data_IF_688828200855
#
_entry.id   IF_688828200855
#
_cell.length_a   1.000
_cell.length_b   1.000
_cell.length_c   1.000
_cell.angle_alpha   90.00
_cell.angle_beta   90.00
_cell.angle_gamma   90.00
#
_symmetry.space_group_name_H-M   'P 1'
#
loop_
_entity.id
_entity.type
_entity.pdbx_description
1 polymer ?
#
# COMPACT_ATOMS: atom_id res chain seq x y z
N UNK A 1 -15.16 -1.72 5.11
CA UNK A 1 -16.23 -1.81 4.42
C UNK A 1 -15.83 -1.44 3.03
N UNK A 2 -15.82 -2.48 2.26
CA UNK A 2 -15.19 -2.66 0.59
C UNK A 2 -15.77 -1.56 -0.24
N UNK A 3 -15.40 -0.69 -0.61
CA UNK A 3 -15.47 0.03 -1.69
C UNK A 3 -14.82 -0.04 -2.94
N UNK A 4 -16.40 -0.27 -4.05
CA UNK A 4 -16.49 -0.64 -5.37
C UNK A 4 -15.64 0.47 -6.30
N UNK A 5 -15.36 1.87 -5.87
CA UNK A 5 -14.95 3.12 -5.89
C UNK A 5 -13.54 3.37 -5.65
N UNK A 6 -13.08 2.69 -4.96
CA UNK A 6 -11.30 3.01 -4.67
C UNK A 6 -10.74 1.37 -5.78
N UNK A 7 -11.21 0.63 -5.83
CA UNK A 7 -10.85 -0.68 -6.80
C UNK A 7 -10.92 0.36 -8.81
N UNK A 8 -12.37 1.07 -8.82
CA UNK A 8 -12.17 1.75 -9.99
C UNK A 8 -11.00 2.43 -9.87
N UNK A 9 -10.68 3.64 -9.13
CA UNK A 9 -9.89 4.71 -8.92
C UNK A 9 -8.58 3.96 -9.33
N UNK A 10 -8.21 2.72 -9.03
CA UNK A 10 -6.78 2.15 -8.94
C UNK A 10 -6.93 1.77 -10.22
N UNK A 11 -7.77 1.53 -10.95
CA UNK A 11 -7.69 0.81 -12.36
C UNK A 11 -7.55 2.05 -13.15
N UNK A 12 -8.46 2.81 -13.05
CA UNK A 12 -8.02 4.02 -13.71
C UNK A 12 -6.79 4.56 -14.24
N UNK A 13 -6.04 4.04 -12.56
CA UNK A 13 -4.53 4.41 -12.52
C UNK A 13 -3.37 3.79 -12.96
N UNK A 14 -3.36 2.55 -13.07
CA UNK A 14 -2.65 1.32 -13.46
C UNK A 14 -2.81 0.87 -15.04
N UNK A 15 -3.08 1.83 -16.08
CA UNK A 15 -3.56 1.38 -17.27
C UNK A 15 -1.94 1.69 -18.23
N UNK A 16 -1.66 0.43 -18.46
CA UNK A 16 -0.44 -0.16 -19.32
C UNK A 16 -0.95 -1.42 -19.82
N UNK A 17 -0.31 -1.35 -21.54
CA UNK A 17 -0.57 -2.55 -22.02
C UNK A 17 -0.17 -3.51 -22.16
N UNK A 18 -0.49 -4.76 -21.84
CA UNK A 18 -0.27 -6.48 -21.24
C UNK A 18 0.13 -6.36 -20.19
N UNK A 19 -0.29 -5.46 -18.98
CA UNK A 19 -0.45 -5.52 -17.71
C UNK A 19 -1.20 -6.80 -17.36
N UNK A 20 -0.92 -7.86 -16.46
CA UNK A 20 -1.93 -9.43 -16.28
C UNK A 20 -1.86 -8.82 -14.51
N UNK A 21 -3.08 -8.57 -14.43
CA UNK A 21 -3.38 -8.14 -12.61
C UNK A 21 -3.98 -9.35 -12.21
N UNK A 22 -3.44 -9.83 -11.06
CA UNK A 22 -4.74 -10.42 -10.05
C UNK A 22 -5.01 -9.75 -8.93
N UNK A 23 -6.78 -9.45 -8.91
CA UNK A 23 -7.46 -8.53 -7.93
C UNK A 23 -8.05 -9.56 -7.24
N UNK A 24 -8.28 -9.87 -6.08
CA UNK A 24 -9.44 -10.84 -5.34
C UNK A 24 -10.76 -10.61 -5.90
N UNK A 25 -10.95 -8.97 -5.71
CA UNK A 25 -12.52 -9.22 -5.94
C UNK A 25 -12.98 -8.87 -7.37
N UNK A 26 -12.03 -9.47 -8.40
CA UNK A 26 -11.84 -9.36 -10.47
C UNK A 26 -11.96 -11.54 -10.71
N UNK A 27 -10.40 -11.56 -9.80
CA UNK A 27 -10.73 -12.94 -10.12
C UNK A 27 -10.91 -14.23 -9.18
N UNK A 28 -11.85 -14.22 -8.37
CA UNK A 28 -12.60 -15.03 -7.72
C UNK A 28 -13.96 -15.01 -7.86
N UNK A 29 -14.38 -15.77 -7.88
CA UNK A 29 -16.14 -15.91 -7.78
C UNK A 29 -16.16 -15.46 -6.54
N UNK A 30 -16.99 -14.41 -6.24
CA UNK A 30 -17.22 -14.11 -5.06
C UNK A 30 -19.04 -14.68 -4.53
N UNK A 31 -19.74 -15.28 -5.38
CA UNK A 31 -21.33 -15.82 -5.05
C UNK A 31 -20.97 -17.27 -5.29
N UNK A 32 -19.30 -17.98 -5.36
CA UNK A 32 -18.94 -19.44 -5.18
C UNK A 32 -18.43 -19.59 -3.55
N UNK A 33 -18.90 -19.82 -2.42
CA UNK A 33 -18.31 -20.25 -1.19
C UNK A 33 -17.03 -21.05 -1.31
N UNK A 34 -17.32 -22.33 -2.47
CA UNK A 34 -16.55 -23.29 -2.41
C UNK A 34 -14.70 -22.71 -3.03
N UNK A 35 -15.13 -22.28 -4.26
CA UNK A 35 -14.11 -21.18 -4.96
C UNK A 35 -13.42 -19.88 -3.24
N UNK A 36 -14.12 -19.51 -3.30
CA UNK A 36 -13.64 -18.37 -1.78
C UNK A 36 -12.29 -18.90 -1.33
N UNK A 37 -13.48 -20.31 -0.79
CA UNK A 37 -12.54 -21.02 0.14
C UNK A 37 -10.93 -21.94 -0.25
N UNK A 38 -11.35 -22.21 -1.11
CA UNK A 38 -10.45 -22.79 -2.21
C UNK A 38 -9.04 -21.44 -2.28
N UNK A 39 -9.51 -20.48 -2.70
CA UNK A 39 -8.72 -19.06 -3.06
C UNK A 39 -8.08 -18.78 -1.97
N UNK A 40 -8.59 -18.55 -0.48
CA UNK A 40 -8.21 -18.09 0.32
C UNK A 40 -7.02 -19.15 0.93
N UNK A 41 -6.92 -20.46 0.50
CA UNK A 41 -5.81 -21.32 0.65
C UNK A 41 -4.57 -21.21 -0.04
N UNK A 42 -4.33 -20.46 -1.21
CA UNK A 42 -3.81 -19.85 -2.30
C UNK A 42 -3.16 -18.73 -2.46
N UNK A 43 -3.70 -17.81 -1.87
CA UNK A 43 -3.12 -16.32 -1.62
C UNK A 43 -1.68 -16.33 -0.91
N UNK A 44 -1.60 -16.94 0.05
CA UNK A 44 -0.19 -17.29 0.07
C UNK A 44 0.77 -17.56 -1.00
N UNK A 45 0.02 -18.72 -2.04
CA UNK A 45 0.73 -19.08 -2.65
C UNK A 45 1.25 -18.13 -4.08
N UNK A 46 -0.33 -17.35 -4.00
CA UNK A 46 -0.38 -16.48 -5.43
C UNK A 46 0.75 -14.94 -4.80
N UNK A 47 0.51 -14.54 -3.66
CA UNK A 47 1.79 -12.93 -3.68
C UNK A 47 2.96 -13.98 -3.53
N UNK A 48 3.88 -15.02 -3.16
CA UNK A 48 4.67 -15.80 -3.18
C UNK A 48 4.98 -16.01 -4.87
N UNK A 49 4.25 -15.63 -5.01
CA UNK A 49 4.65 -16.44 -6.92
C UNK A 49 4.44 -15.04 -7.85
N UNK A 50 3.83 -13.90 -7.84
CA UNK A 50 3.88 -12.80 -8.00
C UNK A 50 5.25 -12.16 -8.62
N UNK A 51 5.29 -11.57 -9.52
CA UNK A 51 6.53 -10.92 -10.00
C UNK A 51 6.64 -9.58 -9.07
N UNK A 52 5.72 -8.75 -9.08
CA UNK A 52 5.64 -7.59 -7.89
C UNK A 52 4.21 -8.05 -7.27
N UNK A 53 4.07 -7.15 -6.47
CA UNK A 53 2.70 -7.09 -5.43
C UNK A 53 2.62 -5.46 -5.39
N UNK A 54 1.55 -5.17 -5.92
CA UNK A 54 1.30 -3.50 -5.77
C UNK A 54 0.64 -3.20 -4.48
N UNK A 55 0.73 -2.15 -3.64
CA UNK A 55 -0.40 -1.63 -2.47
C UNK A 55 -0.62 -0.66 -3.26
N UNK A 56 -1.82 -0.16 -3.20
CA UNK A 56 -2.83 0.82 -3.44
C UNK A 56 -3.41 1.56 -2.38
N UNK A 57 -2.66 2.87 -1.82
CA UNK A 57 -3.36 3.54 -0.55
C UNK A 57 -4.26 4.14 -0.86
N UNK A 58 -4.87 4.53 -1.99
CA UNK A 58 -5.71 5.71 -2.47
C UNK A 58 -4.83 6.57 -2.92
N UNK A 59 -5.65 7.28 -3.82
CA UNK A 59 -5.36 8.56 -4.17
C UNK A 59 -4.48 9.59 -3.42
N UNK A 60 -3.74 10.38 -3.99
CA UNK A 60 -3.14 11.64 -3.02
C UNK A 60 -4.24 12.43 -2.65
N UNK A 61 -4.41 12.34 -1.34
CA UNK A 61 -4.70 13.01 -0.47
C UNK A 61 -4.24 13.33 0.88
N UNK A 62 -4.78 14.68 2.08
CA UNK A 62 -4.22 14.64 3.05
C UNK A 62 -2.97 14.83 3.34
N UNK A 63 -2.13 15.72 2.42
CA UNK A 63 -0.80 15.90 2.14
C UNK A 63 0.22 14.41 2.51
N UNK A 64 -0.36 13.18 1.82
CA UNK A 64 0.15 11.95 2.03
C UNK A 64 1.58 11.93 0.76
N UNK A 65 1.56 12.63 -0.04
CA UNK A 65 3.13 12.82 -0.55
C UNK A 65 4.12 14.01 0.22
N UNK A 66 3.68 14.59 1.03
CA UNK A 66 4.45 15.16 2.30
C UNK A 66 4.83 14.53 3.39
N UNK A 67 3.74 13.43 3.15
CA UNK A 67 3.66 12.67 4.44
C UNK A 67 5.29 11.34 3.79
N UNK A 68 5.07 10.77 2.43
CA UNK A 68 5.92 10.03 2.09
C UNK A 68 7.03 10.14 1.82
N UNK A 69 7.43 11.79 1.42
CA UNK A 69 9.01 12.11 1.35
C UNK A 69 9.61 12.15 2.87
N UNK A 70 8.52 12.66 3.44
CA UNK A 70 9.41 13.03 5.13
C UNK A 70 9.29 11.30 5.19
N UNK A 71 9.21 10.36 5.16
CA UNK A 71 9.17 9.04 5.41
C UNK A 71 10.65 8.79 4.53
N UNK A 72 10.77 8.52 3.69
CA UNK A 72 11.48 8.52 2.01
C UNK A 72 13.38 9.19 3.19
N UNK A 73 13.33 10.88 3.64
CA UNK A 73 13.78 11.11 4.28
C UNK A 73 14.32 10.73 5.87
N UNK A 74 13.31 10.35 6.70
CA UNK A 74 13.70 9.54 8.11
C UNK A 74 14.60 8.37 7.29
N UNK A 75 13.93 7.47 6.59
CA UNK A 75 14.92 5.86 5.68
C UNK A 75 16.19 6.28 5.71
N UNK A 76 16.33 7.46 5.10
CA UNK A 76 17.98 7.68 4.52
C UNK A 76 18.84 8.51 5.20
N UNK A 77 18.07 8.89 6.89
CA UNK A 77 19.08 9.67 7.75
C UNK A 77 19.02 8.57 8.49
N UNK A 78 18.27 7.38 8.80
CA UNK A 78 18.95 6.47 9.67
C UNK A 78 19.51 5.44 8.97
N UNK A 79 19.82 5.21 7.61
CA UNK A 79 20.33 4.15 7.26
C UNK A 79 21.92 5.03 6.80
N UNK A 80 22.08 6.39 6.73
CA UNK A 80 23.54 6.99 6.37
C UNK A 80 23.96 7.17 7.96
N UNK A 81 23.54 7.43 9.06
CA UNK A 81 23.95 7.88 10.21
C UNK A 81 24.32 9.46 10.09
N UNK A 82 23.13 9.84 9.53
CA UNK A 82 23.70 11.47 8.81
C UNK A 82 22.49 12.09 9.49
N UNK A 83 22.51 13.03 10.54
CA UNK A 83 22.06 13.74 11.18
C UNK A 83 21.13 14.85 10.66
N UNK A 84 21.59 15.39 9.07
CA UNK A 84 21.09 16.17 7.91
C UNK A 84 20.00 16.13 8.23
N UNK A 85 19.03 14.85 7.69
CA UNK A 85 17.97 14.82 7.32
C UNK A 85 16.92 15.12 8.42
N UNK A 86 17.00 14.96 9.38
CA UNK A 86 16.36 15.77 10.91
C UNK A 86 16.29 16.52 10.73
N UNK A 87 17.20 17.95 10.18
CA UNK A 87 17.34 18.92 10.64
C UNK A 87 16.33 19.93 9.65
N UNK A 88 15.83 19.04 8.46
CA UNK A 88 14.67 19.64 8.18
C UNK A 88 13.08 19.48 8.99
N UNK A 89 13.07 18.85 10.09
CA UNK A 89 12.11 18.16 10.74
C UNK A 89 12.42 19.62 12.36
N UNK A 90 13.24 20.38 12.16
CA UNK A 90 13.71 21.09 13.46
C UNK A 90 13.00 22.47 13.42
N UNK A 91 11.63 22.97 12.81
CA UNK A 91 10.78 24.33 12.95
C UNK A 91 9.33 23.83 13.16
N UNK A 92 8.93 24.51 13.57
CA UNK A 92 7.31 24.87 13.79
C UNK A 92 6.44 23.70 13.05
N UNK A 93 6.54 23.89 11.86
CA UNK A 93 5.73 22.51 10.41
C UNK A 93 5.78 21.36 11.38
N UNK A 94 5.90 20.94 12.46
CA UNK A 94 5.85 19.69 12.88
C UNK A 94 4.33 18.72 12.96
N UNK A 95 3.38 19.70 13.60
CA UNK A 95 2.17 19.25 13.74
C UNK A 95 1.45 18.99 12.48
N UNK A 96 1.91 19.43 10.96
CA UNK A 96 1.26 19.02 10.08
C UNK A 96 1.99 18.25 9.17
N UNK A 97 3.41 17.79 9.49
CA UNK A 97 3.72 16.37 9.07
C UNK A 97 3.23 15.42 10.03
N UNK A 98 3.11 15.57 11.31
CA UNK A 98 2.39 14.18 12.31
C UNK A 98 0.93 14.40 12.04
N UNK A 99 0.43 14.82 11.17
CA UNK A 99 -0.89 14.82 11.25
C UNK A 99 -1.14 14.33 9.59
N UNK A 100 -0.16 14.58 8.31
CA UNK A 100 0.01 13.96 7.32
C UNK A 100 0.53 11.96 7.60
N UNK A 101 1.51 11.72 8.52
CA UNK A 101 1.54 10.88 8.07
C UNK A 101 0.94 9.80 9.45
N UNK A 102 -0.29 10.40 10.38
CA UNK A 102 -1.02 10.07 10.88
C UNK A 102 -1.97 9.49 10.22
N UNK A 103 -2.39 10.45 9.01
CA UNK A 103 -3.77 10.46 8.25
C UNK A 103 -3.14 9.56 6.81
N UNK A 104 -2.23 8.97 6.49
CA UNK A 104 -1.53 8.30 5.77
C UNK A 104 -1.66 7.20 6.72
N UNK A 105 -1.36 6.80 7.72
CA UNK A 105 -1.29 5.82 8.39
C UNK A 105 -2.88 4.83 8.97
N UNK A 106 -4.13 6.08 8.85
CA UNK A 106 -4.92 5.90 9.00
C UNK A 106 -6.10 5.28 7.83
N UNK A 107 -5.02 5.35 6.92
CA UNK A 107 -5.62 4.77 5.81
C UNK A 107 -6.41 3.25 5.53
N UNK A 108 -7.82 3.07 5.44
CA UNK A 108 -8.16 1.82 5.45
C UNK A 108 -7.26 0.52 4.86
N UNK A 109 -6.27 0.61 4.22
CA UNK A 109 -5.30 -0.43 4.16
C UNK A 109 -4.67 -0.90 5.24
N UNK A 110 -4.00 -0.68 5.89
CA UNK A 110 -3.24 -0.26 7.31
C UNK A 110 -4.08 -1.54 8.52
N UNK A 111 -5.19 -1.37 8.49
CA UNK A 111 -6.80 -2.21 9.13
C UNK A 111 -6.80 -3.92 8.73
N UNK A 112 -6.01 -4.14 7.00
CA UNK A 112 -6.05 -5.25 6.76
C UNK A 112 -5.56 -6.38 7.36
N UNK A 113 -6.35 -7.27 7.77
CA UNK A 113 -5.40 -8.44 8.19
C UNK A 113 -4.55 -9.17 6.91
N UNK A 114 -5.07 -9.21 6.17
CA UNK A 114 -4.21 -9.86 4.99
C UNK A 114 -2.88 -8.94 4.66
N UNK A 115 -2.83 -8.04 5.47
CA UNK A 115 -1.61 -7.37 4.73
C UNK A 115 -0.19 -7.65 5.25
N UNK A 116 -0.17 -8.54 6.03
CA UNK A 116 0.80 -9.43 6.70
C UNK A 116 1.46 -10.24 5.25
N UNK A 117 0.48 -11.16 4.46
CA UNK A 117 0.92 -11.65 3.83
C UNK A 117 1.29 -11.01 2.16
N UNK A 118 0.65 -9.70 2.11
CA UNK A 118 0.81 -8.84 1.46
C UNK A 118 2.83 -8.28 1.35
N UNK A 119 2.95 -7.97 2.28
CA UNK A 119 4.38 -7.31 2.78
C UNK A 119 5.25 -8.57 2.96
N UNK A 120 5.24 -9.72 3.39
CA UNK A 120 5.75 -10.42 3.98
C UNK A 120 6.57 -11.45 2.67
N UNK A 121 5.30 -11.79 1.59
CA UNK A 121 5.51 -13.00 0.52
C UNK A 121 5.72 -12.01 -0.61
N UNK A 122 5.78 -10.82 -0.52
CA UNK A 122 5.88 -10.21 -1.99
C UNK A 122 7.26 -10.27 -2.31
N UNK A 123 7.85 -10.60 -3.49
CA UNK A 123 9.06 -10.60 -3.98
C UNK A 123 9.30 -9.48 -4.37
N UNK A 124 8.66 -8.52 -4.61
CA UNK A 124 9.03 -7.03 -5.09
C UNK A 124 7.60 -6.49 -4.57
N UNK A 125 7.73 -5.22 -3.64
CA UNK A 125 6.90 -4.63 -3.44
C UNK A 125 6.72 -3.74 -3.82
N UNK A 126 5.44 -2.84 -4.53
CA UNK A 126 5.07 -1.37 -4.77
C UNK A 126 3.90 -0.87 -4.23
N UNK A 127 4.11 0.34 -3.30
CA UNK A 127 3.36 1.18 -2.40
C UNK A 127 3.07 2.18 -2.50
#
# INVERSE_FOLDING_TARGET
>A
MWDGENLERFLQTVRYDGLRLWIDQICINQSDPNERSHQVQMVSRIYSQASQVLVWLGPKSDDSDFAIDALRGLRESYFSRTKSALKRLDHEEDQGLLNSVLALMSRPYWSRLWILQELILAKDLLI
#
